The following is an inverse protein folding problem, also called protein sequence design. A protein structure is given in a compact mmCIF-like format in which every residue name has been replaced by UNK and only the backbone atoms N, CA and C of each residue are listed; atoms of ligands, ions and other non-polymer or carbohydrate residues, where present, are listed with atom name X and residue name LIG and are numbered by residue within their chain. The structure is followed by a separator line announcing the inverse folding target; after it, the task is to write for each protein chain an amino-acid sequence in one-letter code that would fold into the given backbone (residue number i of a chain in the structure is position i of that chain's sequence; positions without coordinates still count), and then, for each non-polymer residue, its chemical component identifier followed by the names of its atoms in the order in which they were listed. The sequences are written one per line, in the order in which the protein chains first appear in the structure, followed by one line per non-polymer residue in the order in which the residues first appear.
data_IF_565574198418
#
_entry.id   IF_565574198418
#
_cell.length_a   1.000
_cell.length_b   1.000
_cell.length_c   1.000
_cell.angle_alpha   90.00
_cell.angle_beta   90.00
_cell.angle_gamma   90.00
#
_symmetry.space_group_name_H-M   'P 1'
#
loop_
_entity.id
_entity.type
_entity.pdbx_description
1 polymer ?
#
# COMPACT_ATOMS: atom_id res chain seq x y z
N UNK A 1 -0.69 -16.33 25.42
CA UNK A 1 -0.31 -15.78 24.46
C UNK A 1 -0.86 -14.40 24.10
N UNK A 2 -0.45 -13.41 24.53
CA UNK A 2 -0.07 -11.95 23.69
C UNK A 2 -0.94 -11.78 23.09
N UNK A 3 -1.76 -11.07 22.73
CA UNK A 3 -2.44 -10.46 21.15
C UNK A 3 -1.93 -8.94 21.40
N UNK A 4 -1.21 -8.46 22.01
CA UNK A 4 -0.91 -6.93 22.77
C UNK A 4 0.48 -6.62 22.35
N UNK A 5 0.86 -7.45 20.68
CA UNK A 5 2.61 -7.13 20.26
C UNK A 5 2.62 -6.64 19.09
N UNK A 6 3.38 -6.53 18.52
CA UNK A 6 3.59 -5.79 17.31
C UNK A 6 3.76 -7.04 16.24
N UNK A 7 4.41 -8.27 16.29
CA UNK A 7 3.18 -9.42 15.43
C UNK A 7 2.73 -9.43 15.26
N UNK A 8 1.39 -10.00 16.66
CA UNK A 8 0.15 -10.18 16.14
C UNK A 8 -0.54 -8.98 15.69
N UNK A 9 -0.02 -7.58 15.64
CA UNK A 9 -0.90 -6.46 14.40
C UNK A 9 -0.53 -7.15 13.56
N UNK A 10 0.93 -7.65 13.04
CA UNK A 10 0.94 -7.02 11.59
C UNK A 10 0.55 -8.30 11.00
N UNK A 11 0.51 -9.44 12.22
CA UNK A 11 -0.74 -10.92 11.65
C UNK A 11 -1.97 -10.44 11.30
N UNK A 12 -2.67 -9.39 12.24
CA UNK A 12 -4.29 -8.75 11.58
C UNK A 12 -3.85 -7.78 10.47
N UNK A 13 -2.91 -7.11 10.18
CA UNK A 13 -3.13 -6.25 8.67
C UNK A 13 -2.80 -7.29 7.89
N UNK A 14 -1.97 -8.50 7.89
CA UNK A 14 -2.26 -9.41 6.65
C UNK A 14 -3.52 -9.86 6.12
N UNK A 15 -4.34 -10.18 7.50
CA UNK A 15 -5.49 -10.84 7.13
C UNK A 15 -6.54 -9.46 6.65
N UNK A 16 -6.26 -8.57 6.89
CA UNK A 16 -6.87 -7.00 6.17
C UNK A 16 -7.07 -7.26 4.82
N UNK A 17 -5.76 -7.58 4.20
CA UNK A 17 -5.10 -7.53 3.62
C UNK A 17 -5.82 -8.53 2.35
N UNK A 18 -6.00 -9.35 2.71
CA UNK A 18 -6.49 -10.78 2.43
C UNK A 18 -8.44 -10.80 2.10
N UNK A 19 -9.01 -10.32 3.20
CA UNK A 19 -10.17 -9.50 3.70
C UNK A 19 -10.72 -8.56 2.46
N UNK A 20 -9.94 -7.78 2.34
CA UNK A 20 -10.02 -6.42 1.34
C UNK A 20 -10.17 -6.68 -0.20
N UNK A 21 -8.98 -7.63 -0.80
CA UNK A 21 -9.07 -8.51 -1.67
C UNK A 21 -10.19 -9.31 -2.37
N UNK A 22 -11.44 -9.88 -1.27
CA UNK A 22 -12.39 -10.56 -2.04
C UNK A 22 -13.29 -8.63 -1.92
N UNK A 23 -13.31 -7.71 -2.07
CA UNK A 23 -14.22 -7.03 -2.11
C UNK A 23 -14.16 -5.68 -2.93
N UNK A 24 -12.79 -5.66 -3.06
CA UNK A 24 -12.03 -4.70 -3.83
C UNK A 24 -11.37 -4.59 -4.81
N UNK A 25 -11.25 -6.14 -5.38
CA UNK A 25 -10.24 -6.50 -6.19
C UNK A 25 -8.98 -6.70 -5.60
N UNK A 26 -7.76 -7.45 -6.77
CA UNK A 26 -6.66 -7.85 -5.99
C UNK A 26 -5.60 -6.46 -5.76
N UNK A 27 -4.68 -6.65 -5.07
CA UNK A 27 -4.51 -5.06 -4.60
C UNK A 27 -3.32 -5.10 -5.55
N UNK A 28 -2.53 -6.02 -6.46
CA UNK A 28 -1.50 -5.69 -7.15
C UNK A 28 -2.17 -4.46 -8.45
N UNK A 29 -3.30 -5.19 -8.71
CA UNK A 29 -4.19 -4.45 -9.89
C UNK A 29 -4.42 -3.19 -9.46
N UNK A 30 -4.98 -3.17 -8.16
CA UNK A 30 -5.09 -1.68 -7.87
C UNK A 30 -4.81 -0.80 -7.59
N UNK A 31 -3.48 -1.51 -7.24
CA UNK A 31 -2.18 0.05 -7.34
C UNK A 31 -1.43 0.08 -8.34
N UNK A 32 -1.45 -0.72 -9.59
CA UNK A 32 -0.88 -0.51 -10.90
C UNK A 32 -1.73 0.38 -11.14
N UNK A 33 -3.13 0.47 -11.56
CA UNK A 33 -4.45 1.51 -12.42
C UNK A 33 -4.54 2.80 -11.31
N UNK A 34 -3.83 2.56 -10.33
CA UNK A 34 -4.08 3.83 -9.06
C UNK A 34 -2.84 4.44 -9.68
N UNK A 35 -1.75 4.16 -9.99
CA UNK A 35 -0.37 4.89 -10.35
C UNK A 35 -0.56 4.97 -12.08
N UNK A 36 -1.42 4.55 -12.86
CA UNK A 36 -1.86 5.12 -14.46
C UNK A 36 -2.72 6.20 -14.17
N UNK A 37 -4.05 6.01 -13.35
CA UNK A 37 -4.63 7.43 -13.03
C UNK A 37 -3.96 8.31 -12.33
N UNK A 38 -3.80 8.51 -11.48
CA UNK A 38 -2.56 9.64 -10.81
C UNK A 38 -0.87 10.19 -12.70
N UNK A 39 -0.98 9.26 -12.87
CA UNK A 39 0.22 9.70 -13.80
C UNK A 39 -0.60 10.67 -15.23
N UNK A 40 -1.80 9.95 -15.18
CA UNK A 40 -2.43 10.41 -16.52
C UNK A 40 -2.92 12.24 -15.85
N UNK A 41 -3.61 12.27 -14.65
CA UNK A 41 -3.68 13.15 -13.96
C UNK A 41 -2.50 14.63 -13.71
N UNK A 42 -1.57 13.95 -13.44
CA UNK A 42 -0.64 14.40 -13.33
C UNK A 42 0.62 15.25 -14.47
N UNK A 43 0.31 14.38 -15.37
CA UNK A 43 0.95 14.42 -16.85
C UNK A 43 2.16 14.73 -17.12
N UNK A 44 2.63 16.37 -17.37
CA UNK A 44 3.50 16.78 -17.63
C UNK A 44 4.25 17.58 -16.70
N UNK A 45 3.94 17.45 -15.44
CA UNK A 45 4.55 17.87 -14.41
C UNK A 45 5.39 16.60 -13.81
N UNK A 46 4.95 15.41 -14.31
CA UNK A 46 5.82 14.26 -13.94
C UNK A 46 6.56 14.24 -14.80
N UNK A 47 8.05 14.01 -14.58
CA UNK A 47 9.54 13.30 -15.29
C UNK A 47 9.48 12.18 -15.64
N UNK A 48 8.51 10.89 -14.65
CA UNK A 48 8.35 10.02 -15.22
C UNK A 48 7.13 9.31 -14.94
N UNK A 49 6.05 8.19 -15.02
CA UNK A 49 4.87 8.54 -14.70
C UNK A 49 5.21 7.39 -13.28
N UNK A 50 4.24 7.65 -12.36
CA UNK A 50 4.53 7.12 -11.03
C UNK A 50 4.37 5.41 -11.15
N UNK A 51 5.21 4.92 -10.51
CA UNK A 51 5.30 3.06 -10.25
C UNK A 51 3.88 3.11 -9.22
N UNK A 52 3.22 1.66 -9.18
CA UNK A 52 2.29 0.72 -8.61
C UNK A 52 3.31 0.84 -7.23
N UNK A 53 4.67 1.07 -7.15
CA UNK A 53 4.78 0.88 -5.42
C UNK A 53 4.58 1.91 -4.63
N UNK A 54 5.38 3.65 -5.81
CA UNK A 54 4.75 4.49 -5.42
C UNK A 54 3.87 5.26 -5.05
N UNK A 55 2.53 4.28 -5.55
CA UNK A 55 1.44 5.02 -5.44
C UNK A 55 1.03 4.42 -4.22
N UNK A 56 1.55 2.74 -4.15
CA UNK A 56 1.28 2.33 -2.60
C UNK A 56 1.90 2.87 -1.38
N UNK A 57 3.16 3.43 -1.49
CA UNK A 57 3.74 4.74 -0.77
C UNK A 57 2.89 5.95 -0.50
N UNK A 58 2.74 6.72 -1.63
CA UNK A 58 1.38 7.94 -1.52
C UNK A 58 0.21 7.57 -0.22
N UNK A 59 -0.24 6.99 -0.86
CA UNK A 59 -1.46 6.29 0.10
C UNK A 59 -1.15 5.90 1.49
N UNK A 60 0.34 5.44 2.08
CA UNK A 60 0.80 5.43 3.49
C UNK A 60 0.79 6.86 3.68
N UNK A 61 1.62 7.87 2.91
CA UNK A 61 1.91 9.00 3.40
C UNK A 61 0.21 9.96 3.71
N UNK A 62 -0.87 9.13 3.10
CA UNK A 62 -1.91 9.95 2.74
C UNK A 62 -2.62 9.77 4.52
N UNK A 63 -2.51 8.16 4.76
CA UNK A 63 -2.67 8.23 6.57
C UNK A 63 -1.87 8.89 7.37
N UNK A 64 -0.82 8.97 7.18
CA UNK A 64 0.28 9.79 8.30
C UNK A 64 -0.22 11.26 8.31
N UNK A 65 -0.60 11.76 7.08
CA UNK A 65 -1.28 13.15 7.22
C UNK A 65 -2.86 13.16 7.94
N UNK A 66 -3.37 12.17 7.86
CA UNK A 66 -4.54 11.98 8.88
C UNK A 66 -4.42 11.52 10.35
N UNK A 67 -3.41 10.90 10.74
CA UNK A 67 -2.49 11.07 12.05
C UNK A 67 -1.92 11.99 12.57
N UNK A 68 -1.55 12.67 11.88
CA UNK A 68 -1.02 14.42 12.18
C UNK A 68 -1.84 15.62 12.86
N UNK A 69 -3.39 15.36 11.17
CA UNK A 69 -4.23 16.10 11.36
C UNK A 69 -5.18 15.76 12.97
N UNK A 70 -5.21 14.69 13.12
CA UNK A 70 -6.28 13.92 14.13
C UNK A 70 -5.72 13.14 15.19
N UNK A 71 -5.35 12.06 14.90
CA UNK A 71 -4.65 11.23 16.39
C UNK A 71 -4.06 9.91 15.45
N UNK A 72 -3.10 9.41 16.48
CA UNK A 72 -2.42 8.35 15.84
C UNK A 72 -3.62 6.86 16.68
N UNK A 73 -4.41 6.54 15.43
CA UNK A 73 -5.33 5.15 16.02
C UNK A 73 -4.76 3.84 15.64
N UNK A 74 -5.36 3.16 15.98
CA UNK A 74 -4.64 1.83 15.67
C UNK A 74 -5.34 1.64 14.15
N UNK A 75 -6.37 2.09 13.79
CA UNK A 75 -7.23 1.62 12.03
C UNK A 75 -6.27 2.52 11.34
N UNK A 76 -5.40 3.91 11.69
CA UNK A 76 -4.65 3.90 11.13
C UNK A 76 -3.36 3.99 10.55
N UNK A 77 -2.96 3.15 11.78
CA UNK A 77 -1.62 1.94 12.03
C UNK A 77 -1.90 0.92 11.03
N UNK A 78 -2.79 0.18 11.08
CA UNK A 78 -3.24 -0.89 9.86
C UNK A 78 -3.38 -0.36 8.62
N UNK A 79 -3.92 0.84 8.39
CA UNK A 79 -3.50 1.22 7.02
C UNK A 79 -2.12 2.00 6.65
N UNK A 80 -1.54 2.51 7.17
CA UNK A 80 -0.27 2.80 7.49
C UNK A 80 0.59 1.81 6.91
N UNK A 81 0.34 0.65 7.40
CA UNK A 81 1.36 -0.74 7.70
C UNK A 81 0.89 -1.51 6.26
N UNK A 82 -0.43 -1.65 5.84
CA UNK A 82 -1.18 -2.05 4.99
C UNK A 82 -0.54 -1.53 3.98
N UNK A 83 -0.47 -0.40 3.45
CA UNK A 83 0.36 0.43 2.35
C UNK A 83 1.43 -0.05 2.04
N UNK A 84 2.32 0.28 3.41
CA UNK A 84 4.13 -0.33 3.55
C UNK A 84 3.96 -2.14 2.81
N UNK A 85 3.29 -2.63 3.29
CA UNK A 85 2.70 -4.22 2.94
C UNK A 85 2.71 -4.33 1.39
N UNK A 86 1.89 -3.73 0.85
CA UNK A 86 1.68 -3.70 -0.54
C UNK A 86 2.77 -3.07 -1.34
N UNK A 87 3.24 -2.11 -0.89
CA UNK A 87 4.70 -1.66 -1.86
C UNK A 87 5.93 -2.66 -1.63
N UNK A 88 6.00 -3.26 -0.77
CA UNK A 88 7.25 -4.17 -0.80
C UNK A 88 6.44 -5.71 -1.06
N UNK A 89 5.48 -6.02 -1.47
CA UNK A 89 4.79 -7.15 -2.16
C UNK A 89 4.98 -6.51 -3.98
N UNK A 90 4.87 -5.91 -3.73
CA UNK A 90 4.70 -5.22 -5.44
C UNK A 90 6.55 -5.20 -5.77
N UNK A 91 7.49 -4.72 -4.93
CA UNK A 91 8.49 -4.66 -5.31
C UNK A 91 8.96 -5.95 -5.33
N UNK A 92 8.69 -7.08 -4.71
CA UNK A 92 8.85 -8.35 -5.03
C UNK A 92 8.30 -9.20 -6.10
N UNK A 93 7.10 -8.85 -6.45
CA UNK A 93 6.58 -9.50 -7.75
C UNK A 93 7.60 -8.74 -8.99
N UNK A 94 8.14 -7.15 -8.92
CA UNK A 94 8.68 -6.89 -9.79
C UNK A 94 10.35 -7.53 -9.61
N UNK A 95 10.76 -7.65 -8.50
CA UNK A 95 12.07 -8.42 -8.84
C UNK A 95 12.35 -9.66 -9.33
N UNK A 96 11.14 -10.41 -9.04
CA UNK A 96 10.93 -11.94 -9.53
C UNK A 96 10.59 -12.17 -10.95
N UNK A 97 9.70 -10.81 -11.59
CA UNK A 97 9.79 -10.79 -12.70
C UNK A 97 10.82 -10.33 -13.39
N UNK A 98 11.95 -9.94 -12.88
CA UNK A 98 12.82 -9.21 -13.46
C UNK A 98 14.04 -10.51 -13.60
N UNK A 99 14.05 -11.28 -12.48
CA UNK A 99 14.69 -12.69 -12.90
C UNK A 99 14.12 -13.63 -14.15
N UNK A 100 13.21 -13.58 -14.12
CA UNK A 100 12.25 -14.67 -15.33
C UNK A 100 12.78 -13.90 -16.65
N UNK A 101 12.96 -12.99 -16.42
CA UNK A 101 13.77 -12.11 -17.91
C UNK A 101 15.03 -12.37 -18.45
#
# INVERSE_FOLDING_TARGET
MSKNNPQAFLRDVADIIDERGKTHGHWRENMEVTAKMWSLFLGHYLSRPITAEQAAVMMGLLKVSRMACRSVTEEHCEDFVGYGGLAGGLLRVKNQESLET
#
